data_IF_177160452685
#
_entry.id   IF_177160452685
#
_cell.length_a   1.000
_cell.length_b   1.000
_cell.length_c   1.000
_cell.angle_alpha   90.00
_cell.angle_beta   90.00
_cell.angle_gamma   90.00
#
_symmetry.space_group_name_H-M   'P 1'
#
loop_
_entity.id
_entity.type
_entity.pdbx_description
1 polymer ?
#
# COMPACT_ATOMS: atom_id res chain seq x y z
N UNK A 1 -1.28 -16.58 -27.70
CA UNK A 1 -1.33 -17.59 -26.61
C UNK A 1 -2.48 -17.28 -25.56
N UNK A 2 -3.56 -18.31 -25.19
CA UNK A 2 -4.75 -17.56 -23.93
C UNK A 2 -4.50 -18.07 -23.10
N UNK A 3 -4.83 -17.76 -21.66
CA UNK A 3 -4.14 -17.77 -20.38
C UNK A 3 -4.01 -18.97 -19.75
N UNK A 4 -5.11 -20.29 -20.30
CA UNK A 4 -4.89 -21.59 -20.42
C UNK A 4 -3.78 -22.43 -21.38
N UNK A 5 -3.56 -21.67 -22.29
CA UNK A 5 -2.62 -22.39 -23.17
C UNK A 5 -0.89 -22.30 -22.57
N UNK A 6 -1.27 -20.62 -22.26
CA UNK A 6 0.13 -20.28 -21.48
C UNK A 6 0.30 -21.39 -19.94
N UNK A 7 -0.57 -21.18 -19.36
CA UNK A 7 -0.68 -22.15 -18.24
C UNK A 7 -0.57 -23.73 -18.10
N UNK A 8 -0.87 -23.98 -19.25
CA UNK A 8 -0.43 -25.70 -19.26
C UNK A 8 1.06 -25.50 -20.05
N UNK A 9 1.39 -24.67 -21.27
CA UNK A 9 2.99 -24.46 -21.22
C UNK A 9 4.03 -24.50 -20.20
N UNK A 10 3.53 -23.89 -19.32
CA UNK A 10 4.34 -23.36 -17.55
C UNK A 10 4.62 -24.82 -16.72
N UNK A 11 3.13 -25.84 -16.54
CA UNK A 11 2.73 -26.62 -15.87
C UNK A 11 4.31 -27.88 -17.04
N UNK A 12 3.80 -27.92 -18.56
CA UNK A 12 4.64 -28.74 -19.23
C UNK A 12 6.17 -29.03 -19.19
N UNK A 13 6.33 -27.52 -18.70
CA UNK A 13 7.89 -26.88 -18.37
C UNK A 13 8.59 -27.32 -16.81
N UNK A 14 7.45 -27.15 -16.42
CA UNK A 14 7.90 -27.51 -14.64
C UNK A 14 8.04 -28.97 -14.47
N UNK A 15 6.90 -30.00 -15.23
CA UNK A 15 7.24 -31.18 -15.06
C UNK A 15 8.39 -31.78 -15.62
N UNK A 16 8.75 -30.84 -16.83
CA UNK A 16 9.61 -31.51 -17.84
C UNK A 16 11.26 -31.87 -17.00
N UNK A 17 11.71 -30.77 -16.44
CA UNK A 17 12.31 -29.89 -15.14
C UNK A 17 12.36 -30.80 -13.73
N UNK A 18 11.41 -32.31 -13.93
CA UNK A 18 11.07 -32.64 -12.23
C UNK A 18 10.89 -31.48 -11.37
N UNK A 19 10.45 -30.81 -11.30
CA UNK A 19 9.59 -30.09 -9.99
C UNK A 19 8.57 -30.07 -9.85
N UNK A 20 8.30 -30.39 -7.92
CA UNK A 20 6.65 -30.22 -7.53
C UNK A 20 6.92 -28.73 -7.60
N UNK A 21 5.25 -28.50 -7.78
CA UNK A 21 4.83 -27.20 -7.03
C UNK A 21 5.25 -26.19 -6.43
N UNK A 22 5.54 -27.17 -5.01
CA UNK A 22 6.36 -26.74 -3.76
C UNK A 22 8.21 -26.25 -4.34
N UNK A 23 8.60 -27.40 -5.23
CA UNK A 23 10.01 -27.46 -5.45
C UNK A 23 9.88 -26.08 -6.34
N UNK A 24 8.94 -25.76 -7.03
CA UNK A 24 8.72 -24.58 -8.15
C UNK A 24 9.22 -23.41 -7.42
N UNK A 25 7.67 -23.24 -6.50
CA UNK A 25 8.13 -22.01 -5.78
C UNK A 25 8.83 -21.44 -4.50
N UNK A 26 9.82 -22.94 -4.32
CA UNK A 26 10.51 -22.51 -3.86
C UNK A 26 9.83 -21.72 -1.97
N UNK A 27 10.22 -20.82 -1.55
CA UNK A 27 10.04 -20.07 -0.27
C UNK A 27 8.46 -19.31 -0.25
N UNK A 28 7.81 -19.72 -1.26
CA UNK A 28 6.50 -18.92 -2.16
C UNK A 28 6.58 -17.43 -1.85
N UNK A 29 8.17 -16.60 -1.69
CA UNK A 29 7.89 -15.33 -1.58
C UNK A 29 7.30 -14.47 -2.92
N UNK A 30 7.81 -15.13 -3.62
CA UNK A 30 7.72 -14.38 -5.46
C UNK A 30 6.64 -15.18 -5.91
N UNK A 31 6.04 -16.15 -5.48
CA UNK A 31 4.91 -17.07 -6.17
C UNK A 31 5.15 -18.20 -5.04
N UNK A 32 3.55 -18.31 -4.50
CA UNK A 32 2.82 -19.29 -4.07
C UNK A 32 2.22 -20.14 -4.48
N UNK A 33 2.55 -21.75 -3.99
CA UNK A 33 1.98 -22.84 -4.75
C UNK A 33 0.39 -22.42 -5.40
N UNK A 34 -0.06 -21.70 -4.34
CA UNK A 34 -1.44 -21.84 -5.43
C UNK A 34 -1.93 -20.31 -6.06
N UNK A 35 -0.82 -19.88 -5.98
CA UNK A 35 -1.16 -18.89 -7.60
C UNK A 35 -0.44 -19.57 -8.70
N UNK A 36 0.59 -20.10 -8.35
CA UNK A 36 1.27 -21.15 -9.52
C UNK A 36 -0.35 -22.39 -10.37
N UNK A 37 -1.11 -22.86 -9.42
CA UNK A 37 -1.88 -23.53 -9.32
C UNK A 37 -3.06 -22.98 -10.79
N UNK A 38 -3.41 -21.77 -9.76
CA UNK A 38 -4.22 -20.99 -10.57
C UNK A 38 -3.85 -19.93 -12.11
N UNK A 39 -2.42 -20.20 -11.88
CA UNK A 39 -1.64 -19.81 -13.49
C UNK A 39 -1.74 -20.87 -13.88
N UNK A 40 -1.17 -22.10 -13.80
CA UNK A 40 -0.88 -23.62 -14.53
C UNK A 40 -2.29 -24.07 -15.56
N UNK A 41 -3.28 -23.75 -14.47
CA UNK A 41 -5.09 -23.76 -14.89
C UNK A 41 -5.37 -22.84 -15.57
N UNK A 42 -4.93 -21.83 -15.89
CA UNK A 42 -5.43 -20.98 -16.77
C UNK A 42 -6.66 -19.75 -15.93
N UNK A 43 -6.68 -19.87 -14.81
CA UNK A 43 -8.22 -19.34 -13.90
C UNK A 43 -7.62 -17.95 -13.38
N UNK A 44 -5.77 -17.69 -13.54
CA UNK A 44 -5.42 -16.43 -13.09
C UNK A 44 -4.06 -15.99 -14.67
N UNK A 45 -4.46 -14.60 -15.05
CA UNK A 45 -3.24 -13.92 -15.56
C UNK A 45 -2.21 -13.64 -14.23
N UNK A 46 -0.96 -13.75 -14.72
CA UNK A 46 0.24 -13.65 -13.90
C UNK A 46 0.69 -12.34 -14.46
N UNK A 47 1.07 -11.50 -13.36
CA UNK A 47 2.28 -10.19 -13.48
C UNK A 47 3.47 -10.28 -14.24
N UNK A 48 4.03 -9.44 -14.97
CA UNK A 48 5.08 -9.55 -15.79
C UNK A 48 5.87 -10.16 -14.39
N UNK A 49 6.57 -9.56 -13.31
CA UNK A 49 7.50 -9.78 -11.89
C UNK A 49 7.08 -11.18 -12.02
N UNK A 50 5.72 -12.64 -12.00
CA UNK A 50 5.70 -13.45 -11.98
C UNK A 50 5.99 -14.59 -13.12
N UNK A 51 5.86 -13.71 -14.38
CA UNK A 51 6.76 -14.46 -15.39
C UNK A 51 8.18 -14.22 -15.58
N UNK A 52 8.95 -13.22 -14.86
CA UNK A 52 9.97 -13.73 -15.29
C UNK A 52 10.37 -14.23 -13.87
N UNK A 53 9.81 -14.52 -12.48
CA UNK A 53 10.23 -15.33 -11.51
C UNK A 53 10.49 -17.15 -12.05
N UNK A 54 9.22 -16.77 -13.26
CA UNK A 54 8.86 -18.05 -13.56
C UNK A 54 9.56 -18.45 -14.45
N UNK A 55 9.88 -17.75 -15.76
CA UNK A 55 10.87 -17.84 -16.78
C UNK A 55 12.41 -18.07 -15.84
N UNK A 56 13.01 -17.53 -15.18
CA UNK A 56 14.36 -17.84 -14.35
C UNK A 56 14.31 -18.74 -13.24
N UNK A 57 12.85 -19.57 -13.17
CA UNK A 57 12.84 -20.79 -12.40
C UNK A 57 12.76 -21.85 -13.43
N UNK A 58 12.31 -21.52 -14.92
CA UNK A 58 12.93 -23.11 -16.15
C UNK A 58 13.82 -22.94 -16.81
N UNK A 59 15.04 -21.56 -16.57
CA UNK A 59 16.43 -21.69 -16.87
C UNK A 59 15.98 -20.44 -18.07
N UNK A 60 14.58 -20.26 -18.70
CA UNK A 60 14.30 -19.39 -19.84
C UNK A 60 14.39 -17.84 -20.21
N UNK A 61 14.66 -16.98 -21.15
CA UNK A 61 14.55 -15.83 -20.86
C UNK A 61 12.93 -15.78 -21.31
N UNK A 62 12.17 -14.37 -20.58
CA UNK A 62 11.07 -13.81 -20.48
C UNK A 62 10.42 -13.99 -22.00
N UNK A 63 11.22 -13.69 -23.30
CA UNK A 63 11.15 -13.87 -24.50
C UNK A 63 10.21 -15.15 -24.82
N UNK A 64 11.53 -16.17 -24.52
CA UNK A 64 11.48 -17.24 -24.99
C UNK A 64 10.32 -18.32 -24.05
N UNK A 65 9.34 -17.63 -23.19
CA UNK A 65 8.57 -18.38 -22.53
C UNK A 65 7.17 -17.46 -22.62
N UNK A 66 7.34 -16.08 -22.74
CA UNK A 66 6.17 -15.68 -23.39
C UNK A 66 6.55 -14.40 -24.62
N UNK A 67 6.70 -14.98 -25.85
CA UNK A 67 6.85 -13.74 -26.63
C UNK A 67 6.11 -12.72 -26.83
N UNK A 68 4.33 -13.04 -26.30
CA UNK A 68 3.49 -12.03 -26.96
C UNK A 68 2.99 -11.48 -25.35
N UNK A 69 4.26 -11.06 -24.71
CA UNK A 69 3.67 -10.53 -23.82
C UNK A 69 2.71 -9.13 -23.84
N UNK A 70 1.80 -8.78 -23.09
CA UNK A 70 0.82 -8.04 -23.24
C UNK A 70 0.91 -6.79 -21.71
N UNK A 71 1.33 -5.70 -22.16
CA UNK A 71 1.23 -4.44 -21.14
C UNK A 71 -0.05 -4.09 -20.47
N UNK A 72 0.39 -4.14 -19.43
CA UNK A 72 -1.09 -3.07 -18.75
C UNK A 72 -1.38 -1.97 -19.51
N UNK A 73 -2.86 -1.65 -19.65
CA UNK A 73 -3.35 -0.80 -20.52
C UNK A 73 -2.67 0.45 -19.82
N UNK A 74 -2.35 1.15 -20.78
CA UNK A 74 -2.02 2.70 -20.65
C UNK A 74 -2.69 3.76 -19.46
N UNK A 75 -4.10 3.54 -19.66
CA UNK A 75 -5.20 3.85 -19.49
C UNK A 75 -5.52 3.65 -17.99
N UNK A 76 -5.49 2.51 -18.08
CA UNK A 76 -5.65 1.51 -16.40
C UNK A 76 -4.36 2.06 -15.68
N UNK A 77 -3.18 2.07 -16.24
CA UNK A 77 -2.33 2.42 -15.24
C UNK A 77 -2.35 3.88 -14.77
N UNK A 78 -3.19 5.06 -15.70
CA UNK A 78 -3.17 6.05 -14.96
C UNK A 78 -4.18 6.64 -13.96
N UNK A 79 -5.77 5.68 -14.29
CA UNK A 79 -6.85 5.92 -13.70
C UNK A 79 -6.44 5.23 -12.03
N UNK A 80 -5.25 3.89 -12.14
CA UNK A 80 -4.41 3.95 -10.45
C UNK A 80 -4.23 4.82 -10.20
N UNK A 81 -3.43 5.70 -10.77
CA UNK A 81 -2.32 6.37 -10.32
C UNK A 81 -3.01 7.62 -9.84
N UNK A 82 -4.19 7.89 -10.53
CA UNK A 82 -4.96 9.08 -10.01
C UNK A 82 -5.52 8.48 -8.66
N UNK A 83 -6.31 7.45 -8.82
CA UNK A 83 -7.16 7.17 -7.73
C UNK A 83 -6.33 6.97 -6.39
N UNK A 84 -4.92 6.63 -6.50
CA UNK A 84 -4.32 6.36 -5.26
C UNK A 84 -3.84 7.81 -5.20
N UNK A 85 -3.48 8.69 -5.92
CA UNK A 85 -3.31 9.98 -5.50
C UNK A 85 -4.19 10.90 -5.15
N UNK A 86 -5.44 10.61 -5.42
CA UNK A 86 -6.63 11.56 -5.06
C UNK A 86 -7.02 11.52 -3.36
N UNK A 87 -6.72 12.56 -2.54
CA UNK A 87 -6.53 12.90 -1.19
C UNK A 87 -8.22 13.39 -0.91
N UNK A 88 -9.18 13.01 -0.06
CA UNK A 88 -10.61 12.88 -0.09
C UNK A 88 -10.52 13.71 1.23
N UNK A 89 -10.10 13.48 2.46
CA UNK A 89 -9.97 14.07 3.61
C UNK A 89 -11.22 14.79 3.96
N UNK A 90 -12.60 13.48 4.02
CA UNK A 90 -13.75 14.03 4.02
C UNK A 90 -14.30 15.08 2.68
N UNK A 91 -13.74 15.33 1.73
CA UNK A 91 -14.47 16.07 1.17
C UNK A 91 -15.05 15.45 0.16
N UNK A 92 -16.10 15.73 -0.45
CA UNK A 92 -17.62 15.24 -1.18
C UNK A 92 -16.93 14.80 -2.79
N UNK A 93 -16.44 15.84 -3.15
CA UNK A 93 -16.40 15.92 -4.35
C UNK A 93 -15.20 15.17 -5.00
N UNK A 94 -14.47 15.01 -4.04
CA UNK A 94 -12.89 14.30 -4.08
C UNK A 94 -13.49 13.14 -4.02
N UNK A 95 -14.12 12.91 -2.75
CA UNK A 95 -14.93 11.33 -2.81
C UNK A 95 -15.81 10.44 -4.07
N UNK A 96 -16.40 11.91 -4.74
CA UNK A 96 -17.64 11.34 -5.84
C UNK A 96 -16.20 11.60 -7.15
N UNK A 97 -15.43 12.25 -7.39
CA UNK A 97 -14.37 11.42 -8.15
C UNK A 97 -13.69 10.62 -8.58
N UNK A 98 -13.27 9.91 -6.96
CA UNK A 98 -12.33 8.77 -6.96
C UNK A 98 -13.01 7.42 -7.33
N UNK A 99 -14.73 7.91 -6.69
CA UNK A 99 -15.48 6.31 -6.90
C UNK A 99 -15.77 6.31 -8.35
N UNK A 100 -16.13 7.51 -9.30
CA UNK A 100 -16.06 7.34 -10.31
C UNK A 100 -15.18 6.66 -11.49
N UNK A 101 -13.62 7.24 -10.85
CA UNK A 101 -12.09 6.69 -11.91
C UNK A 101 -12.34 5.14 -11.10
N UNK A 102 -12.76 4.76 -9.96
CA UNK A 102 -12.86 3.45 -9.49
C UNK A 102 -14.01 2.26 -10.48
N UNK A 103 -15.16 3.00 -10.33
CA UNK A 103 -15.98 2.64 -11.56
C UNK A 103 -15.61 2.27 -12.58
N UNK A 104 -14.76 3.18 -13.66
CA UNK A 104 -14.29 3.00 -14.33
C UNK A 104 -13.36 1.75 -14.68
N UNK A 105 -12.33 1.38 -13.87
CA UNK A 105 -11.57 0.35 -13.55
C UNK A 105 -12.34 -1.24 -13.39
N UNK A 106 -13.21 -0.91 -12.61
CA UNK A 106 -14.03 -2.40 -12.56
C UNK A 106 -14.83 -2.77 -14.14
N UNK A 107 -15.35 -1.39 -14.26
CA UNK A 107 -16.58 -1.55 -15.66
C UNK A 107 -15.63 -1.88 -17.06
N UNK A 108 -14.41 -1.22 -17.33
CA UNK A 108 -14.00 -1.24 -18.47
C UNK A 108 -12.39 -2.35 -18.19
N UNK A 109 -11.73 -2.89 -16.85
CA UNK A 109 -10.44 -3.19 -17.18
C UNK A 109 -10.25 -4.48 -16.52
N UNK A 110 -11.29 -4.63 -15.01
CA UNK A 110 -10.94 -5.17 -13.89
C UNK A 110 -11.17 -6.80 -14.67
N UNK A 111 -11.73 -7.00 -15.41
CA UNK A 111 -11.75 -9.11 -15.65
C UNK A 111 -10.67 -9.44 -16.32
N UNK A 112 -9.83 -8.26 -17.05
CA UNK A 112 -8.77 -8.47 -17.70
C UNK A 112 -7.55 -8.59 -17.20
N UNK A 113 -7.50 -7.55 -16.04
CA UNK A 113 -6.22 -7.37 -15.07
C UNK A 113 -5.82 -8.85 -14.81
N UNK A 114 -3.97 -8.97 -14.67
CA UNK A 114 -3.75 -9.53 -13.68
C UNK A 114 -4.46 -10.09 -12.53
N UNK A 115 -3.99 -10.90 -11.87
CA UNK A 115 -4.18 -11.11 -10.37
C UNK A 115 -3.81 -10.45 -9.46
N UNK A 116 -2.57 -10.63 -9.56
CA UNK A 116 -2.11 -9.13 -8.36
C UNK A 116 -2.59 -7.73 -8.18
N UNK A 117 -2.95 -7.65 -9.91
CA UNK A 117 -3.80 -6.04 -9.52
C UNK A 117 -4.92 -5.86 -9.36
N UNK A 118 -6.00 -7.33 -9.70
CA UNK A 118 -7.09 -6.87 -9.10
C UNK A 118 -7.09 -6.98 -7.90
N UNK A 119 -6.18 -8.25 -6.82
CA UNK A 119 -6.31 -7.79 -5.78
C UNK A 119 -5.76 -6.87 -5.65
N UNK A 120 -4.67 -6.05 -4.98
CA UNK A 120 -4.17 -4.76 -5.29
C UNK A 120 -5.30 -3.70 -5.55
N UNK A 121 -6.58 -3.60 -6.61
CA UNK A 121 -7.55 -2.65 -6.03
C UNK A 121 -8.93 -3.15 -5.31
N UNK A 122 -8.49 -4.76 -5.20
CA UNK A 122 -9.47 -4.73 -4.49
C UNK A 122 -9.57 -4.23 -3.15
N UNK A 123 -7.96 -4.34 -2.60
CA UNK A 123 -7.47 -4.04 -1.18
C UNK A 123 -7.29 -2.51 -1.05
N UNK A 124 -7.49 -2.02 -2.51
CA UNK A 124 -7.91 -0.35 -1.90
C UNK A 124 -9.15 -0.01 -1.84
N UNK A 125 -10.07 -0.95 -2.67
CA UNK A 125 -11.50 -1.08 -2.41
C UNK A 125 -12.31 -0.92 -1.16
N UNK A 126 -11.76 -2.08 -0.31
CA UNK A 126 -11.76 -2.49 0.91
C UNK A 126 -11.45 -1.94 1.56
N UNK A 127 -9.97 -1.07 2.12
CA UNK A 127 -8.99 -0.03 2.91
C UNK A 127 -10.82 1.02 2.40
N UNK A 128 -11.65 1.39 1.60
CA UNK A 128 -12.26 2.53 1.14
C UNK A 128 -13.59 1.95 2.01
N UNK A 129 -14.08 0.89 1.87
CA UNK A 129 -15.28 1.14 2.28
C UNK A 129 -15.22 0.48 4.10
N UNK A 130 -13.80 0.28 4.75
CA UNK A 130 -13.66 -0.02 5.57
C UNK A 130 -13.84 1.33 6.50
N UNK A 131 -12.66 2.56 5.71
CA UNK A 131 -13.24 3.48 6.20
C UNK A 131 -14.57 4.63 6.30
N UNK A 132 -15.12 4.35 5.17
CA UNK A 132 -16.76 5.31 5.11
C UNK A 132 -17.97 4.30 5.93
N UNK A 133 -17.34 2.77 6.13
CA UNK A 133 -18.62 2.10 6.61
C UNK A 133 -18.04 2.02 8.14
N UNK A 134 -16.82 2.00 8.66
CA UNK A 134 -16.41 1.02 9.89
C UNK A 134 -16.10 -0.54 10.22
N UNK A 135 -16.45 -0.71 9.39
CA UNK A 135 -16.86 -2.55 9.23
C UNK A 135 -15.18 -2.90 9.07
N UNK A 136 -14.53 -3.83 9.58
CA UNK A 136 -13.02 -4.43 9.54
C UNK A 136 -13.59 -5.54 8.98
N UNK A 137 -14.80 -6.06 8.02
CA UNK A 137 -15.02 -7.32 7.48
C UNK A 137 -14.45 -7.08 6.16
N UNK A 138 -14.20 -6.22 5.59
CA UNK A 138 -14.28 -5.90 3.87
C UNK A 138 -12.87 -6.42 4.24
N UNK A 139 -12.23 -6.99 2.75
CA UNK A 139 -10.92 -7.48 2.48
C UNK A 139 -10.00 -8.34 3.55
N UNK A 140 -10.81 -9.57 4.18
CA UNK A 140 -10.48 -10.28 5.15
C UNK A 140 -9.81 -11.22 4.73
N UNK A 141 -10.80 -11.89 3.83
CA UNK A 141 -9.83 -12.67 2.68
C UNK A 141 -8.60 -12.45 2.38
N UNK A 142 -8.89 -11.09 1.37
CA UNK A 142 -7.33 -10.83 1.04
C UNK A 142 -5.76 -10.95 1.67
N UNK A 143 -6.44 -10.29 2.96
CA UNK A 143 -5.13 -10.85 4.10
C UNK A 143 -5.08 -12.23 4.98
N UNK A 144 -5.89 -12.95 4.96
CA UNK A 144 -5.89 -14.45 4.70
C UNK A 144 -4.73 -15.00 3.44
N UNK A 145 -5.70 -14.46 2.70
CA UNK A 145 -4.49 -15.17 1.09
C UNK A 145 -3.13 -14.81 0.61
N UNK A 146 -2.98 -13.08 0.99
CA UNK A 146 -1.87 -12.89 0.49
C UNK A 146 -0.92 -12.37 1.07
N UNK A 147 -1.30 -11.62 2.61
CA UNK A 147 -0.67 -10.99 3.66
C UNK A 147 0.84 -11.84 4.14
N UNK A 148 0.16 -12.65 4.42
CA UNK A 148 2.06 -13.75 4.78
C UNK A 148 3.34 -14.14 3.76
N UNK A 149 2.25 -14.06 2.56
CA UNK A 149 3.64 -13.57 1.01
C UNK A 149 4.14 -11.97 1.51
N UNK A 150 3.09 -11.68 1.46
CA UNK A 150 3.85 -9.88 1.41
C UNK A 150 4.56 -9.22 2.34
N UNK A 151 4.32 -9.85 3.65
CA UNK A 151 4.98 -10.12 4.86
C UNK A 151 6.43 -10.97 4.99
N UNK A 152 6.96 -11.20 4.22
CA UNK A 152 7.93 -12.32 3.72
C UNK A 152 8.87 -11.64 3.04
N UNK A 153 8.51 -10.62 1.63
CA UNK A 153 9.46 -9.79 1.18
C UNK A 153 10.21 -8.99 1.49
N UNK A 154 11.44 -9.00 1.19
CA UNK A 154 12.71 -8.10 1.35
C UNK A 154 12.38 -6.35 0.99
N UNK A 155 11.55 -6.25 -0.63
CA UNK A 155 10.89 -5.15 -1.16
C UNK A 155 9.33 -5.27 -1.58
N UNK A 156 9.34 -4.46 -1.14
CA UNK A 156 7.46 -4.12 -1.67
C UNK A 156 7.52 -3.65 -3.06
N UNK A 157 6.56 -4.25 -3.77
CA UNK A 157 5.65 -3.48 -5.01
C UNK A 157 4.49 -2.63 -4.31
N UNK A 158 4.49 -1.70 -5.39
CA UNK A 158 3.04 -0.58 -5.04
C UNK A 158 1.66 -2.06 -4.63
N UNK A 159 1.61 -2.58 -5.21
CA UNK A 159 0.64 -3.70 -4.80
C UNK A 159 0.45 -4.50 -3.58
N UNK A 160 1.97 -4.51 -3.31
CA UNK A 160 1.92 -5.10 -1.80
C UNK A 160 1.72 -4.48 -0.64
N UNK A 161 2.01 -2.84 -1.04
CA UNK A 161 2.16 -1.66 -0.26
C UNK A 161 0.58 -1.54 0.01
N UNK A 162 -0.51 -1.63 -1.39
CA UNK A 162 -2.10 -1.57 -0.81
C UNK A 162 -2.65 -2.43 0.08
N UNK A 163 -2.08 -4.19 -0.02
CA UNK A 163 -2.44 -4.71 1.04
C UNK A 163 -1.71 -4.94 2.27
N UNK A 164 -0.93 -4.14 2.60
CA UNK A 164 -0.24 -3.56 3.58
C UNK A 164 -1.22 -2.31 4.39
N UNK A 165 -1.38 -1.61 3.40
CA UNK A 165 -2.28 -0.56 3.64
C UNK A 165 -3.90 -1.07 4.50
N UNK A 166 -4.60 -1.73 3.77
CA UNK A 166 -5.71 -2.89 4.19
C UNK A 166 -5.53 -3.23 5.47
N UNK A 167 -4.17 -3.77 5.25
CA UNK A 167 -3.67 -4.76 6.68
C UNK A 167 -3.60 -4.16 8.04
N UNK A 168 -3.23 -2.48 8.16
CA UNK A 168 -3.41 -1.56 8.83
C UNK A 168 -4.46 -1.34 9.43
N UNK A 169 -5.75 -0.89 8.58
CA UNK A 169 -7.29 -1.05 9.28
C UNK A 169 -7.62 -1.79 10.20
N UNK A 170 -6.96 -3.14 9.61
CA UNK A 170 -7.57 -4.22 10.59
C UNK A 170 -6.76 -4.45 12.24
N UNK A 171 -5.44 -3.64 12.19
CA UNK A 171 -4.82 -3.80 13.25
C UNK A 171 -5.60 -2.65 14.76
N UNK A 172 -6.51 -1.53 14.26
CA UNK A 172 -6.80 -1.15 15.02
C UNK A 172 -7.40 -1.44 16.38
N UNK A 173 -8.05 -2.78 16.44
CA UNK A 173 -8.58 -3.35 17.67
C UNK A 173 -8.05 -4.32 18.22
N UNK A 174 -6.51 -4.72 17.25
CA UNK A 174 -5.50 -6.16 18.03
C UNK A 174 -5.05 -5.52 19.04
N UNK A 175 -4.27 -6.99 19.67
CA UNK A 175 -3.39 -6.92 20.92
C UNK A 175 -2.48 -6.37 20.58
N UNK A 176 -1.77 -5.90 21.16
CA UNK A 176 -0.25 -5.51 21.04
C UNK A 176 1.12 -6.57 21.04
N UNK A 177 0.43 -7.45 22.19
CA UNK A 177 1.06 -8.71 22.34
C UNK A 177 0.74 -9.90 20.99
N UNK A 178 -0.27 -9.83 19.76
CA UNK A 178 -0.64 -10.39 18.95
C UNK A 178 0.48 -10.80 17.81
N UNK A 179 0.52 -11.87 17.41
CA UNK A 179 1.77 -11.74 16.00
C UNK A 179 1.49 -11.11 15.06
N UNK A 180 0.12 -10.49 14.69
CA UNK A 180 -0.33 -9.40 13.63
C UNK A 180 0.38 -7.92 13.61
N UNK A 181 0.35 -8.09 15.34
CA UNK A 181 0.67 -6.48 15.83
C UNK A 181 2.19 -6.51 15.38
N UNK A 182 2.86 -8.03 16.33
CA UNK A 182 4.22 -7.92 15.67
C UNK A 182 4.97 -7.88 14.46
N UNK A 183 4.15 -8.35 13.53
CA UNK A 183 4.41 -8.50 11.81
C UNK A 183 4.29 -6.88 11.44
N UNK A 184 3.12 -5.98 12.08
CA UNK A 184 3.22 -4.67 12.16
C UNK A 184 4.54 -3.94 12.43
N UNK A 185 5.04 -4.17 13.72
CA UNK A 185 6.04 -3.48 14.51
C UNK A 185 7.53 -3.98 13.25
N UNK A 186 7.31 -5.24 12.69
CA UNK A 186 8.68 -5.36 11.83
C UNK A 186 8.32 -4.87 10.71
N UNK A 187 8.04 -4.50 10.08
CA UNK A 187 7.03 -3.93 8.78
C UNK A 187 7.85 -2.32 8.74
N UNK A 188 7.14 -1.73 9.87
CA UNK A 188 7.71 -0.24 10.50
C UNK A 188 9.30 -0.43 10.58
N UNK A 189 10.27 -0.93 11.18
CA UNK A 189 11.41 -0.97 10.96
C UNK A 189 11.96 -1.33 9.54
N UNK A 190 11.19 -1.73 8.53
CA UNK A 190 12.00 -2.13 7.20
C UNK A 190 11.54 -0.53 6.39
N UNK A 191 10.82 0.20 6.85
CA UNK A 191 10.60 1.13 5.68
C UNK A 191 11.41 1.79 5.30
N UNK A 192 12.57 2.38 6.31
CA UNK A 192 14.00 2.97 5.11
C UNK A 192 14.56 2.40 4.36
N UNK A 193 14.62 1.09 4.19
CA UNK A 193 14.70 0.14 3.13
C UNK A 193 14.07 0.09 2.10
N UNK A 194 12.61 0.05 2.22
CA UNK A 194 11.73 0.20 0.96
C UNK A 194 11.92 1.54 0.01
N UNK A 195 12.28 2.59 0.94
CA UNK A 195 12.91 3.85 0.17
C UNK A 195 13.89 3.64 -1.45
N UNK A 196 14.66 2.90 -1.05
CA UNK A 196 15.57 2.43 -2.10
C UNK A 196 15.47 1.41 -2.78
N UNK A 197 14.26 0.99 -2.59
CA UNK A 197 13.90 -0.51 -3.16
C UNK A 197 12.46 -0.18 -4.34
N UNK A 198 11.86 1.59 -4.25
CA UNK A 198 10.77 1.59 -5.10
C UNK A 198 10.87 2.85 -5.80
N UNK A 199 10.24 3.07 -6.35
CA UNK A 199 10.72 3.86 -7.82
C UNK A 199 10.45 5.36 -7.00
N UNK A 200 10.80 6.42 -7.23
CA UNK A 200 10.71 7.98 -7.12
C UNK A 200 9.21 8.08 -6.85
N UNK A 201 8.21 7.91 -8.51
CA UNK A 201 7.25 8.20 -8.86
C UNK A 201 6.24 6.80 -7.79
N UNK A 202 6.50 6.64 -6.90
CA UNK A 202 5.83 5.53 -6.47
C UNK A 202 5.63 5.38 -5.13
N UNK A 203 6.80 6.43 -4.52
CA UNK A 203 7.11 6.72 -3.28
C UNK A 203 6.15 7.13 -2.55
N UNK A 204 5.44 7.77 -2.79
CA UNK A 204 3.57 8.61 -2.46
C UNK A 204 2.86 7.68 -2.14
N UNK A 205 3.18 5.91 -2.07
CA UNK A 205 2.26 4.79 -1.72
C UNK A 205 2.87 4.19 -0.26
N UNK A 206 3.99 4.46 -0.55
CA UNK A 206 4.83 4.12 0.94
C UNK A 206 4.78 5.16 1.98
N UNK A 207 4.87 6.36 1.25
CA UNK A 207 4.61 7.39 2.48
C UNK A 207 2.88 7.41 2.62
N UNK A 208 2.34 6.90 2.22
CA UNK A 208 0.58 7.30 2.69
C UNK A 208 0.65 5.59 4.00
N UNK A 209 1.15 4.82 3.33
CA UNK A 209 1.37 3.96 4.59
C UNK A 209 2.10 3.93 5.66
N UNK A 210 3.24 4.65 5.63
CA UNK A 210 3.95 5.59 6.88
C UNK A 210 2.93 6.21 7.37
N UNK A 211 2.17 7.09 7.15
CA UNK A 211 1.21 8.08 7.70
C UNK A 211 0.27 7.71 8.35
N UNK A 212 -0.06 6.28 7.70
CA UNK A 212 -1.65 5.38 8.92
C UNK A 212 -0.43 4.73 9.88
N UNK A 213 0.43 4.03 9.73
CA UNK A 213 1.20 3.56 10.53
C UNK A 213 1.69 4.73 12.10
N UNK A 214 1.83 5.60 11.75
CA UNK A 214 2.02 6.30 13.06
C UNK A 214 0.49 6.94 13.49
N UNK A 215 -0.58 6.63 12.96
CA UNK A 215 -2.00 6.85 13.78
C UNK A 215 -2.26 5.47 14.44
N UNK A 216 -1.50 4.37 13.84
CA UNK A 216 -2.10 3.10 14.63
C UNK A 216 -0.92 3.26 16.42
N UNK A 217 0.51 3.21 16.06
CA UNK A 217 1.35 3.24 17.13
C UNK A 217 1.26 4.59 18.08
N UNK A 218 0.83 5.97 17.46
CA UNK A 218 0.31 6.63 18.73
C UNK A 218 -0.86 6.25 19.24
N UNK A 219 -2.03 5.70 18.71
CA UNK A 219 -3.39 5.22 19.44
C UNK A 219 -2.71 4.02 20.27
N UNK A 220 -1.48 3.00 19.48
CA UNK A 220 -1.44 1.97 20.97
C UNK A 220 -0.49 2.36 21.59
N UNK A 221 0.01 3.88 21.71
CA UNK A 221 1.14 4.61 22.43
C UNK A 221 2.56 3.81 22.28
N UNK A 222 2.88 3.34 21.60
CA UNK A 222 4.13 3.11 20.45
C UNK A 222 5.21 3.72 20.23
N UNK A 223 5.74 4.70 21.06
CA UNK A 223 6.28 6.09 20.80
C UNK A 223 7.69 6.27 20.11
N UNK A 224 8.08 4.87 20.63
CA UNK A 224 9.32 5.27 20.08
C UNK A 224 9.83 4.52 18.95
N UNK A 225 8.70 3.52 18.28
CA UNK A 225 8.53 3.24 16.36
C UNK A 225 8.18 4.65 15.27
N UNK A 226 8.09 5.89 16.28
CA UNK A 226 7.28 6.59 15.95
C UNK A 226 9.00 8.12 14.64
N UNK A 227 9.99 8.26 15.52
CA UNK A 227 10.90 9.17 15.22
C UNK A 227 11.63 9.12 14.04
N UNK A 228 11.80 7.37 14.29
CA UNK A 228 12.42 6.86 12.12
C UNK A 228 11.31 6.96 11.35
N UNK A 229 10.24 6.97 11.41
CA UNK A 229 9.06 6.90 10.38
C UNK A 229 8.79 8.69 10.39
N UNK A 230 9.32 9.21 11.07
CA UNK A 230 9.24 11.04 10.53
C UNK A 230 10.55 11.14 9.77
N UNK A 231 12.05 10.96 10.42
CA UNK A 231 13.04 10.84 9.40
C UNK A 231 12.94 10.71 8.13
N UNK A 232 12.34 9.49 7.87
CA UNK A 232 12.29 8.66 6.40
C UNK A 232 11.23 9.21 5.66
N UNK A 233 10.14 9.92 6.17
CA UNK A 233 8.97 10.67 5.38
C UNK A 233 9.64 12.10 4.94
N UNK A 234 10.30 13.10 6.11
CA UNK A 234 10.89 13.98 5.54
C UNK A 234 12.22 13.39 4.16
N UNK A 235 12.35 12.47 4.65
CA UNK A 235 13.64 12.20 3.54
C UNK A 235 12.90 11.79 1.89
N UNK A 236 12.00 11.46 2.05
CA UNK A 236 10.89 10.72 0.70
C UNK A 236 10.73 12.27 0.19
N UNK A 237 9.52 12.88 1.20
CA UNK A 237 8.97 14.54 0.50
C UNK A 237 10.31 15.21 -0.30
N UNK A 238 11.50 15.63 0.64
CA UNK A 238 12.22 15.92 -0.37
C UNK A 238 13.30 15.50 -1.27
N UNK A 239 13.30 14.05 -1.49
CA UNK A 239 13.94 13.46 -2.49
C UNK A 239 12.69 13.16 -3.63
N UNK A 240 11.46 13.37 -3.44
CA UNK A 240 10.71 13.76 -4.53
C UNK A 240 9.90 14.31 -5.00
N UNK A 241 10.13 15.88 -4.20
CA UNK A 241 9.60 17.30 -4.49
C UNK A 241 8.17 17.20 -3.86
N UNK A 242 7.43 16.23 -3.24
CA UNK A 242 5.99 16.18 -3.15
C UNK A 242 5.95 16.16 -1.83
N UNK A 243 5.36 17.48 -1.39
CA UNK A 243 5.05 18.23 0.11
C UNK A 243 3.66 18.60 0.37
N UNK A 244 2.96 17.46 -0.80
CA UNK A 244 1.48 17.41 -0.27
C UNK A 244 0.84 17.02 0.73
N UNK A 245 1.45 15.36 1.22
CA UNK A 245 1.05 15.50 2.67
C UNK A 245 2.18 16.41 3.73
N UNK A 246 2.67 16.98 3.83
CA UNK A 246 2.99 18.38 4.69
C UNK A 246 2.30 18.42 5.79
N UNK A 247 0.97 19.10 5.36
CA UNK A 247 0.37 19.22 6.33
C UNK A 247 -0.18 18.20 7.55
N UNK A 248 -0.62 16.83 7.01
CA UNK A 248 -0.81 15.16 7.86
C UNK A 248 0.91 15.37 8.79
N UNK A 249 1.40 15.75 7.69
CA UNK A 249 3.20 14.73 8.58
C UNK A 249 3.17 16.05 9.80
N UNK A 250 3.23 17.08 9.46
CA UNK A 250 3.40 18.13 10.64
C UNK A 250 1.96 17.98 11.98
N UNK A 251 0.80 17.40 11.30
CA UNK A 251 -0.30 17.17 12.23
C UNK A 251 -0.14 15.96 13.22
N UNK A 252 0.46 15.01 12.54
CA UNK A 252 0.91 13.77 13.59
C UNK A 252 2.36 14.37 14.58
N UNK A 253 3.43 15.11 13.88
CA UNK A 253 4.30 15.55 14.49
C UNK A 253 3.99 16.19 16.19
N UNK A 254 2.72 17.28 15.90
CA UNK A 254 2.80 18.23 16.86
C UNK A 254 1.50 17.34 17.92
N UNK A 255 1.14 16.25 17.71
CA UNK A 255 0.58 15.01 18.22
C UNK A 255 1.28 14.54 18.77
N UNK A 256 2.56 13.73 18.33
CA UNK A 256 3.68 13.35 19.00
C UNK A 256 4.21 13.92 20.17
N UNK A 257 4.15 15.43 19.48
CA UNK A 257 5.33 16.19 21.27
C UNK A 257 4.54 16.68 22.00
N UNK A 258 3.28 16.79 21.83
CA UNK A 258 2.09 17.30 22.84
C UNK A 258 2.02 15.60 23.90
N UNK A 259 2.04 14.94 23.50
CA UNK A 259 1.66 13.51 23.99
C UNK A 259 3.05 13.28 24.62
N UNK A 260 4.00 13.14 24.23
CA UNK A 260 5.70 12.43 24.45
C UNK A 260 6.22 13.42 25.34
N UNK A 261 6.44 14.84 25.45
CA UNK A 261 7.01 16.00 25.65
C UNK A 261 5.65 17.08 26.60
N UNK A 262 4.69 16.84 26.16
CA UNK A 262 4.28 18.68 26.21
C UNK A 262 4.80 19.25 26.24
N UNK A 263 5.77 19.76 24.53
CA UNK A 263 6.10 20.84 24.41
C UNK A 263 5.11 21.49 23.34
N UNK A 264 4.88 22.52 24.05
CA UNK A 264 3.18 22.95 23.41
C UNK A 264 3.95 24.00 22.48
N UNK A 265 5.09 24.72 22.53
CA UNK A 265 5.51 26.00 21.48
C UNK A 265 6.50 25.24 20.53
N UNK A 266 7.02 24.38 20.58
CA UNK A 266 7.31 23.20 19.31
C UNK A 266 6.14 22.75 18.85
N UNK A 267 4.86 22.44 19.51
CA UNK A 267 3.75 21.72 18.75
C UNK A 267 3.40 22.86 17.98
N UNK A 268 3.17 24.48 18.30
CA UNK A 268 2.55 25.17 17.72
C UNK A 268 3.58 25.46 16.26
N UNK A 269 4.50 25.89 16.53
CA UNK A 269 5.18 25.63 15.35
C UNK A 269 4.99 24.44 14.51
N UNK A 270 4.70 23.50 14.37
CA UNK A 270 4.56 22.57 13.46
C UNK A 270 3.01 22.83 13.58
N UNK A 271 1.80 23.21 14.05
CA UNK A 271 0.79 23.32 13.71
C UNK A 271 0.82 24.57 12.47
N UNK A 272 1.50 25.85 13.11
CA UNK A 272 1.58 26.74 11.78
C UNK A 272 1.95 26.22 10.48
N UNK A 273 3.17 25.90 10.51
CA UNK A 273 3.79 25.47 9.20
C UNK A 273 2.86 24.38 8.46
N UNK A 274 2.15 23.77 9.06
CA UNK A 274 0.56 22.88 8.48
C UNK A 274 -0.17 23.40 7.75
N UNK A 275 -0.73 24.45 8.44
CA UNK A 275 -1.64 25.58 8.14
C UNK A 275 -0.94 26.33 6.89
N UNK A 276 0.56 26.32 6.91
CA UNK A 276 0.80 27.20 6.07
C UNK A 276 1.00 26.79 4.68
N UNK A 277 1.48 24.96 5.03
CA UNK A 277 1.65 24.35 3.59
C UNK A 277 -0.14 24.14 3.23
N UNK A 278 -0.83 23.78 4.02
CA UNK A 278 -2.41 23.71 3.08
C UNK A 278 -2.39 24.47 3.05
N UNK A 279 -2.76 26.31 3.38
CA UNK A 279 -2.81 27.10 2.24
C UNK A 279 -1.97 27.34 1.13
N UNK A 280 -0.80 26.78 1.06
CA UNK A 280 -0.02 26.58 -0.08
C UNK A 280 -0.41 26.38 -1.38
N UNK A 281 -0.35 25.18 -0.71
CA UNK A 281 -1.92 23.93 -1.86
C UNK A 281 -2.56 23.93 -2.31
N UNK A 282 -3.93 25.10 -1.90
CA UNK A 282 -4.81 25.48 -1.82
C UNK A 282 -5.75 25.08 -1.28
N UNK A 283 -5.86 24.01 -0.39
CA UNK A 283 -6.77 23.33 0.47
C UNK A 283 -7.48 23.81 1.55
N UNK A 284 -8.51 24.83 0.91
CA UNK A 284 -9.20 24.97 2.33
C UNK A 284 -9.95 24.28 3.37
N UNK A 285 -10.19 23.17 2.83
CA UNK A 285 -10.70 22.35 3.26
C UNK A 285 -10.00 21.31 4.61
N UNK A 286 -8.55 21.56 4.51
CA UNK A 286 -7.82 21.07 4.97
C UNK A 286 -7.25 21.88 6.16
N UNK A 287 -7.33 23.05 5.65
CA UNK A 287 -6.63 24.28 6.60
C UNK A 287 -7.93 24.47 7.34
N UNK A 288 -9.66 23.93 7.69
CA UNK A 288 -10.19 24.27 8.76
C UNK A 288 -10.10 23.08 9.52
N UNK A 289 -9.63 21.87 9.08
CA UNK A 289 -9.68 20.49 9.61
C UNK A 289 -8.01 20.69 10.39
N UNK A 290 -7.19 21.22 10.22
CA UNK A 290 -5.96 21.13 10.78
C UNK A 290 -6.43 22.00 12.64
N UNK A 291 -7.36 23.61 11.98
CA UNK A 291 -7.55 24.60 12.89
C UNK A 291 -8.99 23.61 13.83
N UNK A 292 -9.57 22.81 13.47
CA UNK A 292 -10.27 22.22 14.38
C UNK A 292 -9.73 21.10 15.07
N UNK A 293 -8.85 20.14 14.96
CA UNK A 293 -7.72 19.20 15.24
C UNK A 293 -7.10 20.20 16.59
N UNK A 294 -6.23 21.31 16.10
CA UNK A 294 -5.49 22.11 16.82
C UNK A 294 -6.40 22.43 18.24
N UNK A 295 -7.53 23.12 18.15
CA UNK A 295 -8.36 23.77 18.89
C UNK A 295 -8.38 22.55 19.88
N UNK A 296 -8.81 21.01 19.58
CA UNK A 296 -8.51 20.19 20.35
C UNK A 296 -7.56 19.94 21.27
N UNK A 297 -7.00 19.61 20.48
CA UNK A 297 -5.33 18.81 21.66
C UNK A 297 -5.06 20.16 22.21
N UNK A 298 -5.15 21.69 21.74
CA UNK A 298 -4.13 22.89 22.75
C UNK A 298 -5.36 23.17 23.76
N UNK A 299 -6.46 22.74 23.83
CA UNK A 299 -7.67 23.02 24.98
C UNK A 299 -7.72 21.64 25.85
N UNK A 300 -7.15 21.12 25.45
CA UNK A 300 -7.46 19.69 26.33
C UNK A 300 -6.27 19.22 27.50
N UNK A 301 -6.64 18.94 28.37
CA UNK A 301 -5.56 18.57 29.44
C UNK A 301 -4.94 17.16 29.07
N UNK A 302 -3.72 17.57 29.06
CA UNK A 302 -2.82 15.74 28.55
C UNK A 302 -2.99 15.28 29.50
#
# INVERSE_FOLDING_TARGET
>A
MNDKEFGQRIRQLREQINLTREQFCGDEVELSVRQLIRIETGSSKPTLSKIQYIATRLGMTLYELMPDYVKLPDRYSKLKFEVLRTPTYENTDLIEKRNRLMEEIYDDYYDNLPEEEQIAIDAFQSFVDIYETKSVHFGKAILDDYFEQVHRKDKFTVNDLLIVRLYLEHLQDEDMTSPRFQHFLDITQHFPVQVEAIDSNELFILRDVMLASIGILGTKECYDYIPPIFDTLDQIMVQTHDFQKKPILNLLKWKYVLYTNSDREEAQKLYEEAVMFAKLIGDDHLVAKLEESWKGDSTGKV
#
